data_IF_049815754604
#
_entry.id   IF_049815754604
#
_cell.length_a   1.000
_cell.length_b   1.000
_cell.length_c   1.000
_cell.angle_alpha   90.00
_cell.angle_beta   90.00
_cell.angle_gamma   90.00
#
_symmetry.space_group_name_H-M   'P 1'
#
loop_
_entity.id
_entity.type
_entity.pdbx_description
1 polymer ?
#
# COMPACT_ATOMS: atom_id res chain seq x y z
N UNK A 1 13.59 -17.25 -16.50
CA UNK A 1 12.82 -17.28 -15.58
C UNK A 1 12.50 -18.52 -14.91
N UNK A 2 12.28 -19.00 -13.44
CA UNK A 2 12.09 -20.23 -13.22
C UNK A 2 10.60 -20.52 -13.68
N UNK A 3 10.80 -21.92 -14.08
CA UNK A 3 8.81 -22.34 -14.47
C UNK A 3 8.00 -22.48 -13.30
N UNK A 4 8.68 -22.99 -11.91
CA UNK A 4 8.07 -22.85 -10.72
C UNK A 4 7.24 -20.98 -10.36
N UNK A 5 8.29 -19.73 -10.22
CA UNK A 5 7.78 -18.65 -10.47
C UNK A 5 6.70 -18.35 -11.21
N UNK A 6 6.47 -18.68 -12.81
CA UNK A 6 5.90 -18.34 -13.71
C UNK A 6 4.88 -18.99 -13.11
N UNK A 7 4.42 -20.77 -13.19
CA UNK A 7 3.12 -21.21 -12.82
C UNK A 7 2.58 -20.55 -11.30
N UNK A 8 3.67 -20.29 -10.47
CA UNK A 8 3.18 -19.16 -9.18
C UNK A 8 2.23 -18.37 -9.80
N UNK A 9 2.75 -17.62 -10.65
CA UNK A 9 2.42 -16.02 -10.71
C UNK A 9 0.71 -16.31 -11.91
N UNK A 10 0.90 -17.13 -12.22
CA UNK A 10 -0.35 -17.34 -13.10
C UNK A 10 -1.44 -18.22 -12.41
N UNK A 11 -1.24 -19.11 -11.19
CA UNK A 11 -2.30 -19.42 -10.01
C UNK A 11 -2.83 -18.26 -9.45
N UNK A 12 -2.40 -17.41 -9.18
CA UNK A 12 -2.93 -16.70 -8.30
C UNK A 12 -3.45 -14.88 -9.45
N UNK A 13 -3.34 -15.02 -10.39
CA UNK A 13 -3.27 -13.72 -11.10
C UNK A 13 -4.15 -13.65 -12.59
N UNK A 14 -3.82 -15.10 -13.24
CA UNK A 14 -4.86 -15.29 -13.81
C UNK A 14 -5.83 -16.52 -13.82
N UNK A 15 -5.56 -17.57 -12.98
CA UNK A 15 -6.07 -18.99 -13.14
C UNK A 15 -6.71 -18.81 -11.68
N UNK A 16 -6.87 -18.01 -10.99
CA UNK A 16 -7.42 -18.07 -9.84
C UNK A 16 -8.84 -17.73 -9.55
N UNK A 17 -9.64 -19.06 -8.78
CA UNK A 17 -11.15 -19.47 -9.05
C UNK A 17 -11.91 -17.62 -8.34
N UNK A 18 -12.64 -17.11 -8.77
CA UNK A 18 -13.28 -16.33 -8.29
C UNK A 18 -14.56 -16.27 -8.40
N UNK A 19 -15.68 -16.52 -6.95
CA UNK A 19 -17.02 -16.30 -7.52
C UNK A 19 -17.44 -15.27 -8.43
N UNK A 20 -18.62 -15.72 -8.92
CA UNK A 20 -19.11 -14.62 -10.45
C UNK A 20 -19.88 -12.97 -9.62
N UNK A 21 -20.28 -13.53 -8.34
CA UNK A 21 -21.17 -12.45 -7.79
C UNK A 21 -20.81 -11.26 -6.77
N UNK A 22 -19.31 -10.95 -6.93
CA UNK A 22 -18.62 -10.30 -6.06
C UNK A 22 -19.01 -8.92 -6.72
N UNK A 23 -18.94 -8.29 -5.35
CA UNK A 23 -19.38 -6.83 -5.49
C UNK A 23 -18.19 -6.30 -5.20
N UNK A 24 -18.16 -4.48 -5.40
CA UNK A 24 -17.01 -3.37 -5.40
C UNK A 24 -15.94 -3.64 -4.13
N UNK A 25 -16.96 -3.50 -3.25
CA UNK A 25 -16.17 -3.86 -1.89
C UNK A 25 -15.01 -4.97 -1.61
N UNK A 26 -14.75 -6.17 -2.80
CA UNK A 26 -13.79 -7.00 -2.77
C UNK A 26 -12.55 -6.29 -3.23
N UNK A 27 -12.59 -4.82 -4.11
CA UNK A 27 -11.24 -4.67 -4.57
C UNK A 27 -10.52 -3.58 -3.24
N UNK A 28 -11.08 -3.34 -1.78
CA UNK A 28 -9.90 -2.43 -0.83
C UNK A 28 -9.13 -3.76 -0.69
N UNK A 29 -8.51 -5.09 -0.69
CA UNK A 29 -7.81 -5.84 -0.62
C UNK A 29 -6.38 -5.45 -1.47
N UNK A 30 -6.96 -5.51 -2.48
CA UNK A 30 -6.22 -5.20 -3.78
C UNK A 30 -5.65 -3.26 -3.82
N UNK A 31 -6.37 -2.58 -3.51
CA UNK A 31 -5.63 -1.12 -3.38
C UNK A 31 -5.03 -0.66 -2.39
N UNK A 32 -5.47 -1.86 -1.30
CA UNK A 32 -4.42 -1.97 0.19
C UNK A 32 -3.38 -2.13 -0.55
N UNK A 33 -3.06 -3.50 -1.43
CA UNK A 33 -1.80 -4.01 -1.96
C UNK A 33 -0.61 -2.53 -2.74
N UNK A 34 -1.79 -1.79 -3.57
CA UNK A 34 -0.99 -0.73 -4.33
C UNK A 34 -0.57 0.59 -3.58
N UNK A 35 -1.67 0.84 -2.60
CA UNK A 35 -0.85 2.31 -1.71
C UNK A 35 -0.17 1.62 -1.30
N UNK A 36 -0.16 0.27 0.02
CA UNK A 36 1.30 -0.17 0.78
C UNK A 36 2.78 -0.09 -0.17
N UNK A 37 2.57 -0.51 -1.39
CA UNK A 37 3.54 -0.50 -2.30
C UNK A 37 4.07 0.67 -2.45
N UNK A 38 3.24 2.04 -3.20
CA UNK A 38 3.74 2.89 -3.62
C UNK A 38 3.50 4.08 -1.87
N UNK A 39 3.69 3.59 -0.22
CA UNK A 39 4.22 3.79 0.39
C UNK A 39 5.64 3.71 0.46
N UNK A 40 5.95 2.26 0.51
CA UNK A 40 6.87 1.70 0.74
C UNK A 40 7.92 2.38 -0.77
N UNK A 41 7.82 2.55 -1.81
CA UNK A 41 8.74 3.17 -3.08
C UNK A 41 8.77 4.91 -2.28
N UNK A 42 8.15 5.32 -2.20
CA UNK A 42 7.86 6.87 -1.40
C UNK A 42 8.77 7.13 -0.22
N UNK A 43 8.51 6.05 0.25
CA UNK A 43 9.14 5.97 1.66
C UNK A 43 10.85 5.75 1.70
N UNK A 44 10.67 5.24 0.52
CA UNK A 44 12.95 4.93 0.80
C UNK A 44 12.91 6.01 -0.09
N UNK A 45 12.57 7.03 -0.95
CA UNK A 45 13.07 7.63 -1.71
C UNK A 45 13.84 9.03 -0.49
N UNK A 46 12.04 9.16 0.12
CA UNK A 46 12.41 10.39 1.38
C UNK A 46 13.81 10.00 2.03
N UNK A 47 13.87 8.83 2.69
CA UNK A 47 14.86 8.30 3.68
C UNK A 47 15.98 8.62 2.88
N UNK A 48 16.47 8.47 1.99
CA UNK A 48 17.65 8.97 1.42
C UNK A 48 18.22 10.19 1.06
N UNK A 49 17.02 11.03 1.92
CA UNK A 49 17.18 12.38 1.73
C UNK A 49 16.95 12.87 3.44
N UNK A 50 16.32 11.85 4.08
CA UNK A 50 16.28 12.22 5.82
C UNK A 50 17.58 11.98 6.46
N UNK A 51 17.59 13.60 7.59
CA UNK A 51 18.35 13.41 8.45
C UNK A 51 17.94 13.00 9.65
N UNK A 52 17.95 11.59 10.41
CA UNK A 52 17.16 11.51 11.83
C UNK A 52 17.90 11.84 12.88
N UNK A 53 18.43 13.13 12.91
CA UNK A 53 18.96 14.34 14.09
C UNK A 53 18.40 15.04 14.60
N UNK A 54 18.20 15.25 16.11
CA UNK A 54 17.02 16.10 16.14
C UNK A 54 17.31 17.56 15.63
N UNK A 55 18.36 17.51 15.92
CA UNK A 55 18.64 18.90 15.01
C UNK A 55 18.38 19.77 13.65
N UNK A 56 18.73 18.40 13.11
CA UNK A 56 18.66 18.89 11.24
C UNK A 56 17.18 17.97 10.75
N UNK A 57 16.31 16.79 11.84
CA UNK A 57 14.81 16.43 11.13
C UNK A 57 14.10 17.58 10.28
N UNK A 58 13.82 18.44 11.11
CA UNK A 58 12.92 19.37 10.39
C UNK A 58 13.56 19.92 9.10
N UNK A 59 14.73 20.13 9.27
CA UNK A 59 15.65 21.43 8.19
C UNK A 59 15.59 20.10 6.81
N UNK A 60 16.09 18.63 7.30
CA UNK A 60 15.78 17.98 5.79
C UNK A 60 14.35 17.98 5.28
N UNK A 61 13.48 17.71 6.17
CA UNK A 61 11.93 18.00 5.55
C UNK A 61 11.86 18.92 4.79
N UNK A 62 12.43 20.16 5.31
CA UNK A 62 12.20 20.83 4.86
C UNK A 62 12.62 21.34 3.32
N UNK A 63 14.34 20.92 3.33
CA UNK A 63 15.01 20.40 2.35
C UNK A 63 14.23 19.36 1.03
N UNK A 64 14.26 18.26 1.79
CA UNK A 64 13.28 17.73 0.62
C UNK A 64 12.02 18.68 -0.18
N UNK A 65 11.20 19.41 0.22
CA UNK A 65 9.92 19.87 0.21
C UNK A 65 10.27 21.32 -0.57
N UNK A 66 11.45 21.46 -0.73
CA UNK A 66 11.40 22.69 -1.06
C UNK A 66 12.92 22.80 -2.23
N UNK A 67 14.00 22.51 -2.21
CA UNK A 67 15.38 22.40 -2.88
C UNK A 67 15.06 21.39 -3.76
N UNK A 68 14.54 20.05 -3.71
CA UNK A 68 14.89 18.49 -4.45
C UNK A 68 13.18 18.77 -5.23
N UNK A 69 13.99 18.42 -6.45
CA UNK A 69 12.90 18.05 -7.88
C UNK A 69 11.77 17.18 -7.40
N UNK A 70 10.46 18.05 -7.48
CA UNK A 70 9.20 17.17 -7.05
C UNK A 70 9.66 16.77 -5.41
N UNK A 71 10.47 17.29 -5.20
CA UNK A 71 10.20 16.50 -3.49
C UNK A 71 8.69 16.20 -2.40
N UNK A 72 8.35 17.72 -3.05
CA UNK A 72 7.35 18.44 -2.48
C UNK A 72 6.23 17.20 -3.00
N UNK A 73 5.93 16.73 -3.98
CA UNK A 73 4.65 15.22 -4.83
C UNK A 73 5.23 14.26 -3.78
N UNK A 74 6.25 13.35 -3.85
CA UNK A 74 6.88 12.46 -2.93
C UNK A 74 6.58 12.62 -1.44
N UNK A 75 6.43 13.90 -0.83
CA UNK A 75 6.51 14.53 0.36
C UNK A 75 4.67 14.10 0.91
N UNK A 76 4.14 14.75 0.16
CA UNK A 76 2.52 14.57 0.02
C UNK A 76 2.04 13.29 -0.35
N UNK A 77 2.25 12.15 -1.34
CA UNK A 77 1.81 11.19 -1.86
C UNK A 77 2.37 10.39 -0.53
N UNK A 78 3.73 10.44 0.06
CA UNK A 78 3.59 9.21 1.38
C UNK A 78 3.32 9.52 2.54
N UNK A 79 2.81 10.99 2.83
CA UNK A 79 1.89 11.41 3.96
C UNK A 79 0.48 11.01 3.89
N UNK A 80 -0.26 11.34 1.89
CA UNK A 80 -1.85 11.40 2.26
C UNK A 80 -1.84 10.02 1.99
N UNK A 81 -1.06 9.36 1.39
CA UNK A 81 -0.91 7.67 1.29
C UNK A 81 -0.61 7.09 2.48
N UNK A 82 -0.22 7.47 3.08
CA UNK A 82 -0.55 7.05 4.53
C UNK A 82 -2.03 6.93 5.17
N UNK A 83 -2.34 7.58 4.80
CA UNK A 83 -4.02 8.08 5.23
C UNK A 83 -5.27 7.30 5.12
N UNK A 84 -4.54 6.77 3.28
CA UNK A 84 -5.17 5.87 2.67
C UNK A 84 -4.86 4.59 2.93
N UNK A 85 -3.95 4.17 3.44
CA UNK A 85 -3.56 2.81 4.06
C UNK A 85 -4.59 1.92 5.00
N UNK A 86 -4.91 3.64 6.18
CA UNK A 86 -5.75 3.61 6.86
C UNK A 86 -7.08 3.47 6.66
N UNK A 87 -7.72 4.45 5.73
CA UNK A 87 -9.10 4.21 5.08
C UNK A 87 -9.31 3.08 4.60
N UNK A 88 -8.37 2.67 3.82
CA UNK A 88 -8.42 1.49 3.26
C UNK A 88 -8.75 -0.21 3.68
N UNK A 89 -7.59 -0.04 4.60
CA UNK A 89 -7.78 -1.11 5.88
C UNK A 89 -9.19 -1.17 6.87
N UNK A 90 -9.60 -0.30 7.00
CA UNK A 90 -10.55 -0.28 7.86
C UNK A 90 -12.28 -0.39 6.69
N UNK A 91 -12.32 0.26 5.49
CA UNK A 91 -12.92 -0.24 4.72
C UNK A 91 -12.87 -1.87 4.48
N UNK A 92 -11.87 -2.57 4.27
CA UNK A 92 -11.58 -3.93 4.08
C UNK A 92 -12.09 -4.63 5.75
N UNK A 93 -11.92 -4.25 6.85
CA UNK A 93 -12.22 -4.80 7.95
C UNK A 93 -13.44 -4.87 8.14
N UNK A 94 -14.30 -3.58 7.48
CA UNK A 94 -15.58 -3.65 7.70
C UNK A 94 -16.52 -4.52 6.80
N UNK A 95 -15.83 -4.54 5.54
CA UNK A 95 -16.53 -5.56 4.30
C UNK A 95 -15.98 -7.19 4.83
N UNK A 96 -14.44 -7.13 5.34
CA UNK A 96 -15.16 -9.11 6.02
C UNK A 96 -15.81 -8.98 7.26
N UNK A 97 -15.92 -8.33 8.32
CA UNK A 97 -17.19 -8.20 9.35
C UNK A 97 -18.37 -8.58 8.78
N UNK A 98 -18.98 -7.95 7.83
CA UNK A 98 -20.11 -8.25 6.64
C UNK A 98 -20.21 -9.42 6.28
N UNK A 99 -19.24 -9.71 5.95
CA UNK A 99 -19.55 -11.28 4.81
C UNK A 99 -18.35 -12.47 5.55
N UNK A 100 -17.07 -12.07 5.43
CA UNK A 100 -15.97 -13.26 5.86
C UNK A 100 -15.76 -13.82 6.83
N UNK A 101 -15.68 -12.92 7.97
CA UNK A 101 -14.89 -13.32 9.48
C UNK A 101 -15.32 -14.63 9.50
N UNK A 102 -16.62 -14.87 9.75
CA UNK A 102 -16.82 -16.44 10.26
C UNK A 102 -16.36 -18.03 9.27
N UNK A 103 -16.65 -17.48 8.22
CA UNK A 103 -16.46 -18.45 7.34
C UNK A 103 -15.09 -18.74 6.31
N UNK A 104 -14.64 -17.75 6.63
CA UNK A 104 -12.89 -17.49 6.54
C UNK A 104 -12.05 -17.50 7.51
N UNK A 105 -11.88 -18.10 8.77
CA UNK A 105 -11.02 -17.78 10.03
C UNK A 105 -9.47 -17.71 9.51
N UNK A 106 -9.31 -18.43 9.24
CA UNK A 106 -7.30 -18.61 8.64
C UNK A 106 -6.92 -17.30 8.05
N UNK A 107 -7.92 -16.29 7.39
CA UNK A 107 -7.29 -15.17 6.42
C UNK A 107 -7.98 -14.46 6.64
N UNK A 108 -9.10 -14.11 8.22
CA UNK A 108 -9.35 -13.15 9.09
C UNK A 108 -8.31 -12.72 10.03
#
# INVERSE_FOLDING_TARGET
MNYYSINLAKAHLIYYPCPLNINFLWNYGFLLGIVFFIQILTGVLLATCYTPEISYAYYSVQHILRELWSGWCFRYMHATGASFVFILTYLHIIRGLNYSYSYLPLSW
#
